data_IF_183977726513
#
_entry.id   IF_183977726513
#
_cell.length_a   1.000
_cell.length_b   1.000
_cell.length_c   1.000
_cell.angle_alpha   90.00
_cell.angle_beta   90.00
_cell.angle_gamma   90.00
#
_symmetry.space_group_name_H-M   'P 1'
#
loop_
_entity.id
_entity.type
_entity.pdbx_description
1 polymer ?
#
# COMPACT_ATOMS: atom_id res chain seq x y z
N UNK A 1 35.24 41.59 -4.01
CA UNK A 1 35.75 41.93 -5.43
C UNK A 1 34.77 40.71 -6.11
N UNK A 2 33.94 41.07 -6.62
CA UNK A 2 32.90 42.27 -7.36
C UNK A 2 31.70 42.62 -6.87
N UNK A 3 31.25 43.64 -6.43
CA UNK A 3 29.80 43.65 -6.33
C UNK A 3 29.04 43.94 -7.40
N UNK A 4 27.97 43.46 -7.97
CA UNK A 4 27.12 44.21 -8.89
C UNK A 4 25.85 45.22 -8.69
N UNK A 5 25.65 46.36 -8.73
CA UNK A 5 24.65 46.94 -8.28
C UNK A 5 23.71 47.16 -9.40
N UNK A 6 22.14 47.00 -8.79
CA UNK A 6 21.43 47.87 -9.05
C UNK A 6 20.46 48.35 -10.53
N UNK A 7 19.77 47.57 -10.85
CA UNK A 7 18.77 48.74 -11.51
C UNK A 7 17.10 48.42 -11.02
N UNK A 8 16.60 48.89 -9.68
CA UNK A 8 14.85 48.75 -9.78
C UNK A 8 14.25 49.77 -10.62
N UNK A 9 13.27 49.13 -11.90
CA UNK A 9 12.76 49.72 -12.53
C UNK A 9 11.39 50.00 -11.46
N UNK A 10 10.87 51.34 -11.16
CA UNK A 10 9.84 52.08 -10.61
C UNK A 10 8.79 52.25 -11.65
N UNK A 11 7.69 51.38 -12.01
CA UNK A 11 6.39 52.14 -12.34
C UNK A 11 4.99 52.15 -11.48
N UNK A 12 4.55 53.45 -11.61
CA UNK A 12 3.59 53.68 -10.76
C UNK A 12 2.66 53.30 -10.74
N UNK A 13 1.69 52.96 -9.47
CA UNK A 13 -0.24 52.95 -9.82
C UNK A 13 -0.62 54.13 -10.41
N UNK A 14 -2.14 53.83 -11.36
CA UNK A 14 -3.30 54.55 -10.41
C UNK A 14 -3.89 53.81 -10.30
N UNK A 15 -5.20 53.68 -8.91
CA UNK A 15 -6.55 53.41 -8.81
C UNK A 15 -6.84 54.76 -9.19
N UNK A 16 -8.50 54.07 -9.85
CA UNK A 16 -9.61 54.95 -9.40
C UNK A 16 -10.16 54.51 -8.23
N UNK A 17 -10.99 54.80 -7.48
CA UNK A 17 -12.30 54.71 -6.61
C UNK A 17 -13.61 55.11 -6.91
N UNK A 18 -14.28 53.68 -6.55
CA UNK A 18 -15.75 53.95 -6.21
C UNK A 18 -16.49 55.46 -6.61
N UNK A 19 -17.47 55.01 -7.46
CA UNK A 19 -18.59 55.66 -7.36
C UNK A 19 -19.77 54.80 -7.24
N UNK A 20 -20.80 54.56 -6.50
CA UNK A 20 -21.97 55.41 -5.84
C UNK A 20 -22.60 55.98 -7.16
N UNK A 21 -23.46 55.35 -7.33
CA UNK A 21 -24.91 55.75 -7.56
C UNK A 21 -26.37 54.46 -8.15
N UNK A 22 -27.22 54.72 -7.42
CA UNK A 22 -28.55 54.94 -7.97
C UNK A 22 -28.84 54.47 -9.35
N UNK A 23 -29.96 52.80 -9.32
CA UNK A 23 -31.02 53.13 -10.00
C UNK A 23 -32.08 52.02 -9.60
N UNK A 24 -32.80 52.18 -8.98
CA UNK A 24 -34.35 52.37 -8.86
C UNK A 24 -35.69 51.06 -9.74
N UNK A 25 -36.01 50.81 -8.68
CA UNK A 25 -37.65 49.89 -9.04
C UNK A 25 -37.62 50.11 -10.53
N UNK A 26 -37.99 48.86 -10.41
CA UNK A 26 -39.49 48.06 -11.41
C UNK A 26 -39.96 46.96 -10.51
N UNK A 27 -40.61 47.44 -9.72
CA UNK A 27 -41.89 46.85 -9.48
C UNK A 27 -42.82 46.50 -10.34
N UNK A 28 -43.07 45.01 -10.49
CA UNK A 28 -44.28 44.44 -11.11
C UNK A 28 -44.40 43.08 -11.53
N UNK A 29 -45.38 42.10 -11.36
CA UNK A 29 -45.90 40.80 -11.54
C UNK A 29 -44.95 39.66 -12.33
N UNK A 30 -44.10 38.91 -11.95
CA UNK A 30 -44.52 37.26 -11.87
C UNK A 30 -44.93 36.20 -10.99
N UNK A 31 -46.16 36.20 -10.07
CA UNK A 31 -46.12 34.83 -9.58
C UNK A 31 -46.76 34.17 -10.60
N UNK A 32 -46.46 33.06 -10.45
CA UNK A 32 -46.94 31.43 -11.27
C UNK A 32 -46.07 30.99 -11.80
N UNK A 33 -45.23 30.42 -11.68
CA UNK A 33 -44.71 28.85 -11.87
C UNK A 33 -44.25 28.43 -10.65
N UNK A 34 -44.89 27.37 -10.42
CA UNK A 34 -45.73 25.92 -11.37
C UNK A 34 -44.59 24.82 -11.53
N UNK A 35 -43.94 23.86 -10.67
CA UNK A 35 -43.60 22.90 -10.58
C UNK A 35 -42.23 23.07 -11.11
N UNK A 36 -41.23 22.79 -9.98
CA UNK A 36 -40.07 22.22 -10.27
C UNK A 36 -39.83 20.77 -9.15
N UNK A 37 -40.26 19.98 -9.06
CA UNK A 37 -39.43 18.56 -8.29
C UNK A 37 -37.96 19.31 -7.76
N UNK A 38 -37.83 19.88 -6.85
CA UNK A 38 -36.61 20.03 -6.27
C UNK A 38 -35.99 18.36 -5.68
N UNK A 39 -35.98 17.83 -6.65
CA UNK A 39 -34.31 16.73 -6.39
C UNK A 39 -33.05 16.93 -7.34
N UNK A 40 -32.47 17.59 -6.59
CA UNK A 40 -31.13 17.69 -6.87
C UNK A 40 -29.86 16.95 -5.84
N UNK A 41 -29.44 15.85 -5.71
CA UNK A 41 -28.37 16.31 -6.54
C UNK A 41 -28.24 14.71 -7.97
N UNK A 42 -28.41 15.41 -8.73
CA UNK A 42 -28.15 14.34 -9.87
C UNK A 42 -26.54 15.15 -10.27
N UNK A 43 -25.50 14.80 -9.56
CA UNK A 43 -23.98 14.54 -10.89
C UNK A 43 -23.80 13.13 -10.52
N UNK A 44 -24.39 11.81 -11.33
CA UNK A 44 -23.29 10.43 -11.45
C UNK A 44 -23.31 11.00 -12.90
N UNK A 45 -21.97 11.09 -13.09
CA UNK A 45 -21.17 10.49 -14.26
C UNK A 45 -20.13 10.99 -14.64
N UNK A 46 -18.17 10.21 -13.97
CA UNK A 46 -18.14 9.10 -15.59
C UNK A 46 -18.13 7.73 -14.88
N UNK A 47 -19.28 6.93 -15.11
CA UNK A 47 -19.52 5.90 -15.43
C UNK A 47 -18.21 4.69 -14.57
N UNK A 48 -18.70 4.50 -13.82
CA UNK A 48 -19.21 3.24 -12.79
C UNK A 48 -18.91 3.11 -11.46
N UNK A 49 -20.02 3.93 -10.86
CA UNK A 49 -20.48 4.18 -9.26
C UNK A 49 -21.22 2.27 -9.12
N UNK A 50 -20.91 1.78 -7.83
CA UNK A 50 -21.70 0.52 -7.65
C UNK A 50 -22.21 0.75 -6.56
N UNK A 51 -22.28 1.72 -5.51
CA UNK A 51 -22.98 2.13 -4.66
C UNK A 51 -22.37 3.34 -3.95
N UNK A 52 -23.04 4.03 -3.14
CA UNK A 52 -22.37 5.77 -2.85
C UNK A 52 -22.67 5.59 -1.27
N UNK A 53 -21.85 5.75 -0.31
CA UNK A 53 -21.93 5.99 1.38
C UNK A 53 -21.51 7.63 1.34
N UNK A 54 -22.22 8.04 1.90
CA UNK A 54 -22.23 9.61 2.92
C UNK A 54 -21.63 10.23 1.80
N UNK A 55 -22.29 9.88 0.45
CA UNK A 55 -21.59 11.09 -0.85
C UNK A 55 -20.63 10.39 -1.49
N UNK A 56 -19.60 9.54 -0.71
CA UNK A 56 -18.25 9.23 -1.59
C UNK A 56 -19.00 7.99 -2.36
N UNK A 57 -18.62 7.44 -3.51
CA UNK A 57 -19.05 6.66 -4.68
C UNK A 57 -17.66 5.35 -4.54
N UNK A 58 -18.28 4.34 -4.42
CA UNK A 58 -17.60 2.77 -4.57
C UNK A 58 -17.88 2.77 -6.04
N UNK A 59 -16.49 2.24 -6.78
CA UNK A 59 -16.70 2.17 -8.33
C UNK A 59 -16.05 1.28 -8.87
N UNK A 60 -16.40 0.52 -9.87
CA UNK A 60 -15.92 -0.65 -10.51
C UNK A 60 -14.49 -0.90 -10.69
N UNK A 61 -13.66 0.13 -10.89
CA UNK A 61 -12.36 0.11 -10.51
C UNK A 61 -11.79 0.16 -9.84
N UNK A 62 -12.19 0.13 -8.22
CA UNK A 62 -11.57 0.25 -7.10
C UNK A 62 -12.51 -1.89 -6.71
N UNK A 63 -13.41 -1.99 -7.22
CA UNK A 63 -13.77 -3.49 -7.09
C UNK A 63 -13.09 -4.51 -7.95
N UNK A 64 -12.24 -3.95 -9.35
CA UNK A 64 -11.70 -4.78 -9.69
C UNK A 64 -10.58 -4.57 -9.15
N UNK A 65 -9.91 -3.58 -9.21
CA UNK A 65 -8.20 -3.40 -8.15
C UNK A 65 -7.97 -4.52 -6.62
N UNK A 66 -9.50 -4.30 -6.11
CA UNK A 66 -9.40 -5.02 -4.80
C UNK A 66 -9.07 -6.67 -5.24
N UNK A 67 -10.11 -7.16 -6.13
CA UNK A 67 -10.39 -8.36 -6.76
C UNK A 67 -9.18 -8.94 -7.46
N UNK A 68 -8.21 -8.18 -8.19
CA UNK A 68 -7.11 -8.21 -8.25
C UNK A 68 -6.11 -8.97 -7.28
N UNK A 69 -6.00 -7.64 -6.37
CA UNK A 69 -5.00 -8.16 -5.21
C UNK A 69 -5.23 -9.01 -4.39
N UNK A 70 -6.66 -9.54 -4.55
CA UNK A 70 -6.96 -11.00 -3.53
C UNK A 70 -6.86 -12.12 -4.67
N UNK A 71 -6.34 -12.08 -6.00
CA UNK A 71 -5.81 -13.04 -6.62
C UNK A 71 -7.34 -14.09 -6.90
N UNK A 72 -8.43 -13.09 -7.40
CA UNK A 72 -9.49 -13.78 -7.62
C UNK A 72 -9.74 -13.98 -9.09
N UNK A 73 -9.87 -15.32 -9.67
CA UNK A 73 -10.19 -16.09 -10.78
C UNK A 73 -11.18 -15.23 -11.57
N UNK A 74 -11.12 -15.14 -12.84
CA UNK A 74 -12.47 -14.91 -13.66
C UNK A 74 -13.46 -15.90 -13.03
N UNK A 75 -13.71 -17.15 -13.14
CA UNK A 75 -14.53 -17.77 -12.80
C UNK A 75 -15.51 -17.60 -11.26
N UNK A 76 -14.72 -17.15 -10.63
CA UNK A 76 -14.90 -16.69 -9.00
C UNK A 76 -15.32 -15.39 -8.85
N UNK A 77 -15.19 -14.38 -10.14
CA UNK A 77 -15.24 -12.64 -9.61
C UNK A 77 -17.30 -12.54 -9.53
N UNK A 78 -17.49 -13.31 -10.07
CA UNK A 78 -19.36 -12.89 -9.46
C UNK A 78 -19.95 -13.42 -8.29
N UNK A 79 -19.25 -14.18 -7.53
CA UNK A 79 -19.52 -14.54 -6.26
C UNK A 79 -18.71 -13.44 -5.34
N UNK A 80 -17.40 -13.72 -5.43
CA UNK A 80 -16.10 -12.79 -5.13
C UNK A 80 -16.74 -11.66 -5.01
N UNK A 81 -17.11 -11.08 -5.93
CA UNK A 81 -17.40 -9.13 -6.11
C UNK A 81 -18.59 -8.77 -5.37
N UNK A 82 -19.28 -9.47 -5.13
CA UNK A 82 -20.40 -9.29 -3.90
C UNK A 82 -19.76 -8.87 -2.49
N UNK A 83 -18.98 -9.64 -2.45
CA UNK A 83 -18.50 -9.88 -1.12
C UNK A 83 -17.77 -8.96 -0.72
N UNK A 84 -16.59 -8.63 -1.67
CA UNK A 84 -16.01 -7.57 -1.93
C UNK A 84 -16.61 -6.40 -2.18
N UNK A 85 -17.33 -5.78 -2.82
CA UNK A 85 -18.29 -4.60 -2.68
C UNK A 85 -18.92 -4.84 -1.43
N UNK A 86 -19.35 -5.50 -0.67
CA UNK A 86 -19.61 -5.31 0.56
C UNK A 86 -18.74 -4.77 1.63
N UNK A 87 -17.33 -5.56 1.53
CA UNK A 87 -16.45 -4.74 2.13
C UNK A 87 -15.91 -3.34 2.08
N UNK A 88 -15.66 -3.39 0.94
CA UNK A 88 -15.09 -1.67 0.59
C UNK A 88 -16.69 -0.84 1.20
N UNK A 89 -17.84 -1.43 1.34
CA UNK A 89 -19.22 -0.80 1.60
C UNK A 89 -18.68 -0.15 3.56
N UNK A 90 -18.52 -1.40 3.64
CA UNK A 90 -18.27 -1.33 5.41
C UNK A 90 -16.81 -0.81 5.78
N UNK A 91 -15.80 -0.78 5.08
CA UNK A 91 -14.90 -0.11 5.02
C UNK A 91 -14.90 1.41 4.80
N UNK A 92 -15.62 1.99 3.80
CA UNK A 92 -16.08 3.43 4.05
C UNK A 92 -16.65 3.53 4.56
N UNK A 93 -17.68 3.06 5.72
CA UNK A 93 -18.69 3.19 6.82
C UNK A 93 -17.77 3.40 7.96
N UNK A 94 -16.96 2.82 7.90
CA UNK A 94 -15.71 2.88 9.26
C UNK A 94 -14.36 3.97 8.83
N UNK A 95 -14.18 4.11 8.21
CA UNK A 95 -13.10 5.49 7.56
C UNK A 95 -13.98 6.94 7.83
N UNK A 96 -15.49 6.77 7.26
CA UNK A 96 -16.33 8.00 7.79
C UNK A 96 -16.38 8.37 8.98
N UNK A 97 -16.55 6.79 10.04
CA UNK A 97 -16.76 7.24 11.51
C UNK A 97 -15.30 7.67 12.35
N UNK A 98 -14.26 7.12 11.76
CA UNK A 98 -13.14 7.33 12.28
C UNK A 98 -12.76 9.03 12.31
N UNK A 99 -13.56 9.45 10.70
CA UNK A 99 -12.72 10.84 10.25
C UNK A 99 -13.95 11.84 11.29
N UNK A 100 -14.77 11.39 12.17
CA UNK A 100 -15.89 11.99 12.93
C UNK A 100 -15.06 12.42 14.41
N UNK A 101 -14.11 11.22 14.47
CA UNK A 101 -13.46 11.04 15.80
C UNK A 101 -11.76 11.51 15.53
N UNK A 102 -11.72 11.52 14.42
CA UNK A 102 -10.47 12.56 14.42
C UNK A 102 -9.31 11.74 14.46
N UNK A 103 -9.67 9.98 13.88
CA UNK A 103 -8.76 9.16 14.29
C UNK A 103 -7.37 9.34 13.26
N UNK A 104 -8.07 9.95 12.20
CA UNK A 104 -6.44 10.25 11.32
C UNK A 104 -5.75 11.59 11.86
N UNK A 105 -5.82 12.10 12.83
CA UNK A 105 -5.34 12.87 13.65
C UNK A 105 -4.18 12.62 14.98
N UNK A 106 -4.85 11.24 15.08
CA UNK A 106 -3.66 10.96 16.32
C UNK A 106 -3.01 10.69 16.00
N UNK A 107 -1.80 10.76 17.12
CA UNK A 107 -0.36 11.04 16.56
C UNK A 107 0.43 9.79 16.54
N UNK A 108 -0.17 8.37 16.66
CA UNK A 108 -0.11 7.04 16.52
C UNK A 108 -0.46 6.53 15.39
N UNK A 109 -1.77 7.06 15.46
CA UNK A 109 -2.15 6.50 13.98
C UNK A 109 -1.05 7.85 12.52
N UNK A 110 -1.24 8.74 12.53
CA UNK A 110 -0.32 9.63 11.93
C UNK A 110 1.36 8.75 11.34
N UNK A 111 1.95 8.21 12.73
CA UNK A 111 3.38 8.08 12.50
C UNK A 111 3.01 6.34 11.42
N UNK A 112 1.62 5.51 12.09
CA UNK A 112 1.72 4.57 11.51
C UNK A 112 1.80 4.84 10.03
N UNK A 113 1.01 5.56 9.22
CA UNK A 113 0.69 5.87 8.13
C UNK A 113 1.69 6.84 7.09
N UNK A 114 2.82 7.71 8.38
CA UNK A 114 3.83 8.12 7.46
C UNK A 114 5.00 6.82 7.50
N UNK A 115 4.99 5.67 7.91
CA UNK A 115 6.01 4.55 7.92
C UNK A 115 5.01 3.88 6.78
N UNK A 116 4.44 3.83 7.13
CA UNK A 116 3.96 2.68 5.49
C UNK A 116 3.82 3.65 4.12
N UNK A 117 3.61 4.73 4.19
CA UNK A 117 4.12 5.34 2.93
C UNK A 117 5.58 5.37 2.91
N UNK A 118 6.20 5.33 3.60
CA UNK A 118 8.37 5.63 3.74
C UNK A 118 7.93 4.31 2.65
N UNK A 119 7.82 3.08 3.42
CA UNK A 119 7.79 1.71 2.91
C UNK A 119 7.28 1.27 1.25
N UNK A 120 6.21 1.80 1.43
CA UNK A 120 5.38 1.41 -0.18
C UNK A 120 6.17 2.40 -1.17
N UNK A 121 6.98 3.50 -0.76
CA UNK A 121 7.92 4.48 -1.68
C UNK A 121 9.28 3.51 -1.99
N UNK A 122 9.85 3.26 -0.92
CA UNK A 122 11.06 2.45 -1.10
C UNK A 122 11.01 0.67 -1.91
N UNK A 123 9.75 0.05 -1.44
CA UNK A 123 9.18 -1.17 -2.44
C UNK A 123 9.11 -0.44 -4.02
N UNK A 124 8.64 0.60 -4.07
CA UNK A 124 8.07 1.11 -5.63
C UNK A 124 9.25 1.49 -6.02
N UNK A 125 9.94 1.99 -5.73
CA UNK A 125 11.18 2.90 -5.98
C UNK A 125 12.33 0.77 -6.33
N UNK A 126 12.36 0.41 -5.69
CA UNK A 126 13.41 -1.02 -6.17
C UNK A 126 12.83 -1.72 -6.97
N UNK A 127 11.30 -2.04 -7.29
CA UNK A 127 10.90 -2.55 -7.96
C UNK A 127 10.95 -1.93 -9.34
N UNK A 128 10.72 -0.41 -9.40
CA UNK A 128 11.05 0.12 -11.00
C UNK A 128 12.24 0.10 -10.87
N UNK A 129 14.01 0.18 -10.24
CA UNK A 129 15.00 -0.36 -10.29
C UNK A 129 15.63 -1.53 -10.98
N UNK A 130 14.74 -2.40 -10.44
CA UNK A 130 15.62 -3.83 -10.59
C UNK A 130 14.67 -4.57 -11.65
N UNK A 131 13.69 -4.02 -12.24
CA UNK A 131 12.96 -3.97 -13.34
C UNK A 131 12.00 -5.74 -12.92
N UNK A 132 11.60 -6.41 -14.08
CA UNK A 132 11.52 -7.56 -14.04
C UNK A 132 13.12 -7.97 -14.14
N UNK A 133 13.56 -9.15 -13.30
CA UNK A 133 15.09 -9.98 -13.81
C UNK A 133 14.92 -10.48 -15.29
N UNK A 134 15.78 -10.35 -16.05
CA UNK A 134 15.98 -11.02 -17.17
C UNK A 134 15.95 -12.26 -16.96
N UNK A 135 15.19 -12.72 -17.20
CA UNK A 135 14.92 -14.40 -17.13
C UNK A 135 16.45 -14.76 -17.61
N UNK A 136 17.23 -15.80 -17.46
CA UNK A 136 17.97 -17.04 -17.16
C UNK A 136 17.57 -17.32 -18.85
N UNK A 137 18.28 -17.51 -19.90
CA UNK A 137 18.61 -17.95 -21.09
C UNK A 137 18.77 -19.89 -20.81
N UNK A 138 17.88 -20.32 -21.67
CA UNK A 138 18.29 -21.95 -21.54
C UNK A 138 19.60 -22.64 -21.06
N UNK A 139 20.36 -21.68 -21.60
CA UNK A 139 22.21 -22.24 -21.99
C UNK A 139 22.70 -21.64 -20.42
N UNK A 140 22.33 -20.85 -20.05
CA UNK A 140 22.75 -20.12 -18.50
C UNK A 140 22.22 -21.06 -16.95
N UNK A 141 20.90 -21.65 -17.68
CA UNK A 141 20.31 -22.92 -16.43
C UNK A 141 21.10 -23.87 -16.99
N UNK A 142 21.11 -24.76 -17.49
CA UNK A 142 21.89 -25.73 -18.26
C UNK A 142 23.58 -25.67 -17.58
N UNK A 143 24.24 -24.56 -18.35
CA UNK A 143 25.46 -24.03 -17.18
C UNK A 143 25.63 -24.34 -16.25
N UNK A 144 24.42 -23.35 -15.19
CA UNK A 144 24.30 -22.90 -13.82
C UNK A 144 24.56 -24.91 -13.34
N UNK A 145 23.65 -25.81 -13.55
CA UNK A 145 22.91 -26.98 -13.44
C UNK A 145 24.64 -27.98 -13.04
N UNK A 146 25.60 -28.08 -14.78
CA UNK A 146 26.35 -28.55 -14.65
C UNK A 146 27.55 -27.94 -13.86
N UNK A 147 27.54 -26.94 -13.74
CA UNK A 147 28.70 -26.39 -12.66
C UNK A 147 28.72 -26.44 -11.15
N UNK A 148 27.36 -26.84 -10.80
CA UNK A 148 26.73 -26.64 -9.75
C UNK A 148 26.12 -28.52 -8.82
N UNK A 149 27.21 -29.56 -9.55
CA UNK A 149 26.65 -30.93 -9.71
C UNK A 149 26.08 -31.07 -8.54
N UNK A 150 26.70 -31.06 -6.91
CA UNK A 150 26.58 -31.10 -5.85
C UNK A 150 24.97 -30.97 -4.90
N UNK A 151 24.34 -29.42 -6.03
CA UNK A 151 23.32 -29.33 -5.74
C UNK A 151 22.19 -30.12 -6.76
N UNK A 152 22.55 -30.73 -7.67
CA UNK A 152 21.99 -31.54 -8.60
C UNK A 152 22.11 -32.64 -8.72
N UNK A 153 23.14 -33.06 -9.84
CA UNK A 153 23.30 -34.34 -9.93
C UNK A 153 23.81 -35.45 -9.19
N UNK A 154 25.07 -34.70 -8.47
CA UNK A 154 25.61 -35.62 -7.60
C UNK A 154 25.23 -34.81 -5.44
N UNK A 155 23.57 -34.58 -5.46
CA UNK A 155 23.34 -34.06 -4.32
C UNK A 155 23.23 -35.38 -3.50
N UNK A 156 23.93 -35.23 -2.38
CA UNK A 156 23.90 -36.36 -1.09
C UNK A 156 23.07 -35.94 -0.38
N UNK A 157 22.60 -37.07 0.13
CA UNK A 157 21.48 -36.82 1.45
C UNK A 157 21.82 -37.46 2.58
N UNK A 158 22.01 -36.73 3.74
CA UNK A 158 22.86 -37.15 4.52
C UNK A 158 21.92 -37.20 5.85
N UNK A 159 21.57 -38.43 6.36
CA UNK A 159 21.31 -38.31 7.63
C UNK A 159 21.99 -37.85 8.62
N UNK A 160 21.30 -36.77 9.64
CA UNK A 160 22.37 -36.19 10.64
C UNK A 160 21.81 -36.23 12.11
N UNK A 161 21.59 -36.74 12.71
CA UNK A 161 21.74 -36.63 14.09
C UNK A 161 22.00 -35.41 15.04
N UNK A 162 20.94 -34.72 15.33
CA UNK A 162 22.09 -33.73 16.44
C UNK A 162 21.70 -33.37 18.28
N UNK A 163 22.70 -33.30 18.85
CA UNK A 163 22.50 -33.30 20.49
C UNK A 163 22.61 -31.42 20.81
N UNK A 164 21.63 -30.91 21.11
CA UNK A 164 21.98 -29.98 21.56
C UNK A 164 21.95 -29.62 23.42
N UNK A 165 22.97 -29.19 23.56
CA UNK A 165 23.44 -29.03 24.74
C UNK A 165 23.53 -27.49 25.47
N UNK A 166 22.93 -26.69 26.56
CA UNK A 166 23.01 -25.74 27.28
C UNK A 166 24.12 -25.06 27.49
N UNK A 167 24.89 -24.21 26.88
CA UNK A 167 26.29 -23.59 26.84
C UNK A 167 26.83 -23.89 28.40
N UNK A 168 25.69 -23.87 29.70
CA UNK A 168 26.13 -24.34 30.88
C UNK A 168 26.81 -25.53 31.04
N UNK A 169 25.95 -26.71 30.48
CA UNK A 169 26.28 -28.35 30.48
C UNK A 169 26.95 -28.37 29.82
N UNK A 170 28.21 -27.73 28.62
CA UNK A 170 28.79 -28.17 28.30
C UNK A 170 30.10 -27.83 29.02
N UNK A 171 30.04 -28.93 29.60
CA UNK A 171 31.42 -28.85 30.76
C UNK A 171 32.85 -29.72 29.84
N UNK A 172 34.24 -29.58 30.31
CA UNK A 172 35.35 -30.06 29.32
C UNK A 172 34.83 -32.02 29.93
N UNK A 173 34.29 -32.57 30.28
CA UNK A 173 33.69 -34.19 30.45
C UNK A 173 32.89 -34.19 29.59
N UNK A 174 31.99 -32.89 29.35
CA UNK A 174 30.66 -33.45 27.79
C UNK A 174 31.33 -33.09 26.88
N UNK A 175 32.59 -32.56 26.67
CA UNK A 175 33.03 -32.18 25.69
C UNK A 175 34.50 -32.95 25.10
N UNK A 176 35.12 -33.69 26.24
CA UNK A 176 35.55 -35.33 26.28
C UNK A 176 34.96 -36.59 25.84
N UNK A 177 33.92 -36.42 26.15
CA UNK A 177 32.76 -37.45 25.74
C UNK A 177 32.39 -37.87 24.16
N UNK A 178 31.98 -36.19 24.10
CA UNK A 178 31.58 -36.50 22.89
C UNK A 178 32.54 -36.15 21.70
N UNK A 179 33.96 -36.15 21.61
CA UNK A 179 35.16 -36.04 21.10
C UNK A 179 35.43 -37.77 20.65
N UNK A 180 35.35 -38.91 21.85
CA UNK A 180 34.98 -40.16 21.66
C UNK A 180 34.33 -40.72 21.50
N UNK A 181 32.93 -40.08 21.76
CA UNK A 181 31.65 -41.07 21.48
C UNK A 181 31.01 -41.23 20.01
N UNK A 182 30.52 -42.92 20.07
CA UNK A 182 30.46 -43.30 18.68
C UNK A 182 29.09 -43.30 18.49
N UNK A 183 28.03 -43.03 19.37
CA UNK A 183 26.58 -42.13 19.05
C UNK A 183 26.27 -41.17 19.75
N UNK A 184 25.54 -40.61 19.44
CA UNK A 184 24.73 -39.26 20.01
C UNK A 184 24.38 -39.67 22.00
N UNK A 185 23.31 -40.78 22.13
CA UNK A 185 23.13 -41.07 23.04
C UNK A 185 24.26 -41.45 23.96
N UNK A 186 25.64 -42.16 23.73
CA UNK A 186 26.63 -42.12 24.59
C UNK A 186 26.81 -40.77 25.00
N UNK A 187 26.65 -39.53 24.47
CA UNK A 187 27.10 -38.10 24.92
C UNK A 187 26.05 -37.49 26.04
N UNK A 188 24.73 -38.17 25.24
CA UNK A 188 23.64 -37.71 26.12
C UNK A 188 23.16 -38.13 27.58
N UNK A 189 24.06 -39.06 27.97
CA UNK A 189 23.97 -39.56 29.44
C UNK A 189 24.83 -38.79 30.22
N UNK A 190 25.49 -37.74 29.82
CA UNK A 190 26.26 -36.48 30.56
C UNK A 190 25.43 -35.24 30.41
N UNK A 191 24.25 -34.97 30.40
CA UNK A 191 23.52 -34.26 30.39
C UNK A 191 21.97 -34.46 31.52
#
# INVERSE_FOLDING_TARGET
MKTFHLAANQTSFPTPRRLLSAAALVLCAATLAGCSKDEAPKESKPGQALASVNGEEITVLQLNEELQRLGVGAQQQQVAGKQVLQALIDRELLEGEAAKEKLDRDPKVMQAIERARSLIIAQAYMQKRIGEPVRPTPAEVEDYFNKNPQFFSNRKQFAMNELIIAARDLTPEVRAAADSAKSLEEVAVFL
#
